data_IF_309723842862
#
_entry.id   IF_309723842862
#
_cell.length_a   1.000
_cell.length_b   1.000
_cell.length_c   1.000
_cell.angle_alpha   90.00
_cell.angle_beta   90.00
_cell.angle_gamma   90.00
#
_symmetry.space_group_name_H-M   'P 1'
#
loop_
_entity.id
_entity.type
_entity.pdbx_description
1 polymer ?
#
# COMPACT_ATOMS: atom_id res chain seq x y z
N UNK A 1 4.21 20.98 -6.03
CA UNK A 1 3.03 19.87 -6.75
C UNK A 1 2.41 19.13 -5.47
N UNK A 2 1.44 18.52 -6.39
CA UNK A 2 -0.09 17.72 -5.63
C UNK A 2 0.58 16.50 -5.76
N UNK A 3 0.43 15.71 -4.54
CA UNK A 3 1.35 14.45 -4.16
C UNK A 3 -0.20 13.71 -3.61
N UNK A 4 -0.87 12.57 -4.25
CA UNK A 4 -1.68 11.79 -4.39
C UNK A 4 -1.49 10.60 -3.42
N UNK A 5 -1.46 10.25 -2.13
CA UNK A 5 -1.47 9.49 -1.42
C UNK A 5 -2.55 8.12 -1.07
N UNK A 6 -1.69 7.16 -1.63
CA UNK A 6 -2.67 5.67 -1.52
C UNK A 6 -2.53 4.68 -0.89
N UNK A 7 -3.46 4.56 0.13
CA UNK A 7 -2.66 3.53 1.63
C UNK A 7 -2.80 2.09 1.03
N UNK A 8 -2.21 1.18 2.18
CA UNK A 8 -2.37 -0.23 1.81
C UNK A 8 -3.82 -0.46 2.26
N UNK A 9 -4.04 -2.16 2.35
CA UNK A 9 -5.46 -2.68 2.86
C UNK A 9 -5.60 -2.42 4.15
N UNK A 10 -6.58 -2.16 4.42
CA UNK A 10 -7.23 -2.06 5.93
C UNK A 10 -6.34 -0.73 6.55
N UNK A 11 -5.78 0.24 5.51
CA UNK A 11 -5.35 1.66 6.07
C UNK A 11 -6.40 2.82 5.66
N UNK A 12 -6.34 3.86 6.46
CA UNK A 12 -6.74 5.42 5.42
C UNK A 12 -5.33 6.19 5.90
N UNK A 13 -6.04 7.71 5.82
CA UNK A 13 -4.89 8.28 5.61
C UNK A 13 -4.16 8.98 7.22
N UNK A 14 -4.62 8.09 8.06
CA UNK A 14 -3.91 8.06 9.60
C UNK A 14 -2.46 7.13 9.33
N UNK A 15 -2.65 6.76 8.69
CA UNK A 15 -1.17 5.61 7.85
C UNK A 15 -0.01 6.69 7.36
N UNK A 16 -0.22 7.81 7.26
CA UNK A 16 0.70 9.21 6.40
C UNK A 16 1.00 10.50 7.69
N UNK A 17 0.51 9.70 8.54
CA UNK A 17 0.15 11.03 10.07
C UNK A 17 1.70 11.56 10.29
N UNK A 18 2.80 10.69 9.98
CA UNK A 18 4.12 10.93 10.28
C UNK A 18 5.12 10.94 8.76
N UNK A 19 4.17 11.43 7.51
CA UNK A 19 5.19 11.71 6.24
C UNK A 19 5.06 13.22 6.45
N UNK A 20 5.98 13.40 5.95
CA UNK A 20 6.24 15.36 6.40
C UNK A 20 6.80 15.33 4.75
N UNK A 21 6.55 15.85 3.66
CA UNK A 21 6.49 16.17 2.40
C UNK A 21 6.89 18.22 2.19
N UNK A 22 7.35 18.89 3.30
CA UNK A 22 7.45 20.04 3.00
C UNK A 22 7.30 20.31 1.59
N UNK A 23 7.16 21.97 1.26
CA UNK A 23 6.79 22.01 -0.46
C UNK A 23 5.77 21.63 -1.59
N UNK A 24 4.64 20.20 -1.05
CA UNK A 24 3.56 19.91 -1.83
C UNK A 24 2.61 19.80 -0.75
N UNK A 25 1.55 19.74 -1.55
CA UNK A 25 -0.01 19.42 -1.36
C UNK A 25 -0.38 18.02 -1.28
N UNK A 26 -0.71 17.43 -0.05
CA UNK A 26 -0.96 16.20 0.06
C UNK A 26 -2.10 15.69 -0.24
N UNK A 27 -3.04 15.35 -0.51
CA UNK A 27 -4.39 14.33 -0.95
C UNK A 27 -4.11 12.86 -0.89
N UNK A 28 -4.75 12.13 0.44
CA UNK A 28 -5.29 11.29 0.83
C UNK A 28 -6.44 10.94 0.02
N UNK A 29 -5.93 9.46 -0.55
CA UNK A 29 -7.51 9.05 -1.76
C UNK A 29 -7.94 7.94 -0.58
N UNK A 30 -8.72 8.24 0.19
CA UNK A 30 -9.93 7.25 1.16
C UNK A 30 -10.18 5.92 0.08
N UNK A 31 -10.21 4.84 0.64
CA UNK A 31 -10.82 3.95 0.60
C UNK A 31 -12.70 3.90 -0.03
N UNK A 32 -13.19 3.60 -0.51
CA UNK A 32 -14.88 3.19 -0.85
C UNK A 32 -14.86 1.96 -1.05
N UNK A 33 -16.63 1.70 -0.72
CA UNK A 33 -17.32 0.44 -1.02
C UNK A 33 -16.57 0.05 -2.49
N UNK A 34 -16.41 -1.18 -3.18
CA UNK A 34 -16.18 -1.64 -4.36
C UNK A 34 -16.79 -2.58 -4.33
N UNK A 35 -17.87 -3.15 -5.50
CA UNK A 35 -18.45 -4.16 -6.14
C UNK A 35 -17.30 -5.37 -5.79
N UNK A 36 -17.89 -6.35 -5.55
CA UNK A 36 -17.53 -8.11 -5.21
C UNK A 36 -16.61 -8.30 -6.55
N UNK A 37 -15.62 -8.95 -5.87
CA UNK A 37 -14.61 -9.41 -7.54
C UNK A 37 -14.53 -8.35 -7.72
N UNK A 38 -14.17 -7.19 -7.39
CA UNK A 38 -13.40 -5.88 -7.79
C UNK A 38 -12.12 -6.06 -8.07
N UNK A 39 -10.62 -5.62 -8.95
CA UNK A 39 -9.77 -5.99 -9.24
C UNK A 39 -8.45 -4.12 -8.66
N UNK A 40 -7.60 -4.90 -8.97
CA UNK A 40 -6.07 -3.70 -8.20
C UNK A 40 -7.08 -2.71 -9.45
N UNK A 41 -7.28 -2.70 -10.86
CA UNK A 41 -7.50 -1.85 -12.28
C UNK A 41 -8.87 -0.99 -11.69
N UNK A 42 -9.98 -2.24 -11.05
CA UNK A 42 -10.94 -1.47 -10.62
C UNK A 42 -10.82 -0.22 -10.01
N UNK A 43 -9.83 -0.68 -8.94
CA UNK A 43 -9.98 0.41 -7.53
C UNK A 43 -8.93 1.71 -8.44
N UNK A 44 -8.44 1.70 -9.32
CA UNK A 44 -7.38 2.68 -9.74
C UNK A 44 -8.62 3.22 -10.36
N UNK A 45 -8.98 2.77 -11.46
CA UNK A 45 -10.25 3.89 -12.20
C UNK A 45 -10.60 4.50 -11.16
N UNK A 46 -11.42 4.17 -10.31
CA UNK A 46 -11.97 4.46 -9.07
C UNK A 46 -11.66 5.55 -8.34
N UNK A 47 -10.31 6.14 -8.14
CA UNK A 47 -9.79 6.24 -7.53
C UNK A 47 -8.78 7.58 -8.49
N UNK A 48 -8.75 7.26 -9.84
CA UNK A 48 -7.85 8.14 -10.74
C UNK A 48 -9.37 9.58 -10.61
N UNK A 49 -10.39 9.06 -10.56
CA UNK A 49 -11.43 10.11 -10.89
C UNK A 49 -11.11 11.36 -9.89
N UNK A 50 -10.38 11.05 -8.87
CA UNK A 50 -10.28 11.80 -7.62
C UNK A 50 -8.90 12.73 -8.22
N UNK A 51 -8.10 12.70 -8.83
CA UNK A 51 -6.49 13.40 -9.46
C UNK A 51 -7.05 14.62 -10.06
N UNK A 52 -6.68 15.66 -9.56
CA UNK A 52 -6.52 16.63 -10.74
C UNK A 52 -5.63 16.71 -11.90
N UNK A 53 -5.86 16.27 -13.08
CA UNK A 53 -4.82 16.11 -14.23
C UNK A 53 -4.62 17.24 -14.68
N UNK A 54 -5.17 17.94 -14.15
CA UNK A 54 -4.61 19.26 -14.81
C UNK A 54 -3.51 19.98 -14.45
N UNK A 55 -2.85 19.55 -13.58
CA UNK A 55 -1.66 19.85 -12.99
C UNK A 55 -0.45 18.80 -12.49
N UNK A 56 0.62 19.50 -12.38
CA UNK A 56 1.85 18.36 -12.24
C UNK A 56 1.44 17.66 -11.21
N UNK A 57 1.65 16.24 -11.04
CA UNK A 57 1.59 15.54 -9.81
C UNK A 57 2.37 14.14 -9.64
N UNK A 58 2.20 13.83 -8.64
CA UNK A 58 2.83 12.53 -8.04
C UNK A 58 1.97 11.58 -7.60
N UNK A 59 2.16 10.29 -7.34
CA UNK A 59 1.50 9.22 -6.93
C UNK A 59 2.46 8.55 -5.63
N UNK A 60 1.58 8.51 -4.44
CA UNK A 60 2.83 7.88 -3.69
C UNK A 60 1.98 6.11 -2.81
N UNK A 61 2.05 5.65 -3.20
CA UNK A 61 1.49 4.31 -3.16
C UNK A 61 1.78 3.32 -2.21
N UNK A 62 1.29 3.36 -0.95
CA UNK A 62 1.61 1.49 0.18
C UNK A 62 1.21 0.35 -0.17
N UNK A 63 1.76 -0.43 -0.06
CA UNK A 63 1.41 -1.62 0.03
C UNK A 63 0.45 -2.43 -1.16
N UNK A 64 -1.08 -2.33 -0.71
CA UNK A 64 -1.66 -2.51 -2.21
C UNK A 64 -2.47 -0.75 -2.66
N UNK A 65 -1.95 0.14 -2.03
CA UNK A 65 -1.70 1.35 -2.51
C UNK A 65 -0.98 1.31 -3.70
N UNK A 66 0.30 0.77 -3.29
CA UNK A 66 0.95 0.65 -4.63
C UNK A 66 1.03 0.08 -5.87
N UNK A 67 0.05 -1.07 -5.59
CA UNK A 67 -0.26 -1.58 -6.35
C UNK A 67 -1.88 -0.91 -8.28
N UNK A 68 -2.12 -0.32 -6.62
CA UNK A 68 -2.88 0.69 -7.68
C UNK A 68 -2.62 2.13 -8.12
N UNK A 69 -1.52 2.67 -7.19
CA UNK A 69 -0.71 3.80 -7.69
C UNK A 69 -0.13 3.61 -9.68
N UNK A 70 0.48 1.99 -9.62
CA UNK A 70 1.16 1.56 -10.71
C UNK A 70 -0.15 1.46 -11.48
N UNK A 71 -1.55 1.01 -11.61
CA UNK A 71 -2.61 1.02 -12.39
C UNK A 71 -3.06 2.44 -12.77
N UNK A 72 -2.52 3.58 -11.85
CA UNK A 72 -3.24 5.12 -11.74
C UNK A 72 -2.13 5.34 -12.87
N UNK A 73 -1.00 5.36 -13.14
CA UNK A 73 0.39 5.92 -13.74
C UNK A 73 -0.62 6.05 -15.34
N UNK A 74 -1.51 4.62 -15.68
CA UNK A 74 -1.67 4.77 -17.32
C UNK A 74 -2.79 5.67 -17.49
N UNK A 75 -3.59 6.11 -16.44
CA UNK A 75 -5.17 6.74 -16.61
C UNK A 75 -4.43 8.48 -16.04
N UNK A 76 -3.43 8.26 -15.48
CA UNK A 76 -3.68 10.17 -14.82
C UNK A 76 -2.29 10.88 -15.27
N UNK A 77 -1.66 9.73 -15.68
CA UNK A 77 0.03 10.41 -16.15
C UNK A 77 0.72 11.08 -15.30
N UNK A 78 1.39 10.66 -14.05
CA UNK A 78 1.89 11.69 -13.10
C UNK A 78 3.36 11.80 -13.24
N UNK A 79 3.77 12.90 -12.99
CA UNK A 79 5.39 12.85 -13.26
C UNK A 79 6.07 12.12 -12.35
N UNK A 80 5.85 11.76 -11.43
CA UNK A 80 6.41 10.55 -10.29
C UNK A 80 5.39 9.84 -9.97
N UNK A 81 5.85 8.15 -9.78
CA UNK A 81 5.39 6.94 -9.15
C UNK A 81 6.37 6.57 -8.10
N UNK A 82 5.99 6.43 -7.03
CA UNK A 82 6.87 6.20 -5.71
C UNK A 82 5.72 5.16 -5.08
N UNK A 83 6.16 3.83 -4.95
CA UNK A 83 5.76 2.48 -4.32
C UNK A 83 6.49 2.22 -3.00
N UNK A 84 5.60 1.67 -1.89
CA UNK A 84 6.59 1.99 -0.62
C UNK A 84 6.03 0.69 0.00
N UNK A 85 6.69 -0.87 0.52
CA UNK A 85 6.08 -1.76 1.39
C UNK A 85 5.55 -2.14 0.01
N UNK A 86 5.39 -2.54 -1.26
CA UNK A 86 4.53 -3.04 -2.43
C UNK A 86 5.72 -4.00 -3.48
N UNK A 87 4.96 -4.56 -4.36
CA UNK A 87 5.18 -5.17 -5.42
C UNK A 87 5.28 -4.62 -6.60
N UNK A 88 6.34 -4.87 -8.03
CA UNK A 88 5.72 -4.30 -9.01
C UNK A 88 4.91 -5.35 -9.97
N UNK A 89 4.74 -6.67 -9.95
CA UNK A 89 4.20 -7.93 -10.26
C UNK A 89 4.22 -8.84 -9.87
N UNK A 90 4.09 -10.23 -10.21
CA UNK A 90 4.07 -11.58 -9.91
C UNK A 90 5.05 -12.01 -9.81
N UNK A 91 6.26 -11.58 -10.41
CA UNK A 91 7.49 -12.01 -10.11
C UNK A 91 8.03 -11.36 -8.85
N UNK A 92 7.62 -10.68 -8.43
CA UNK A 92 7.90 -10.15 -6.56
C UNK A 92 6.96 -10.61 -5.59
N UNK A 93 6.06 -11.14 -6.30
CA UNK A 93 4.76 -11.40 -5.38
C UNK A 93 5.91 -13.06 -4.61
N UNK A 94 5.45 -12.73 -3.30
CA UNK A 94 5.94 -13.86 -1.89
C UNK A 94 4.64 -15.45 -2.53
N UNK A 95 5.26 -16.36 -2.36
CA UNK A 95 4.95 -17.75 -2.54
C UNK A 95 3.26 -18.05 -1.83
N UNK A 96 3.44 -17.57 -0.81
CA UNK A 96 2.65 -18.22 0.29
C UNK A 96 0.80 -17.08 -0.27
N UNK A 97 1.15 -16.14 -0.84
CA UNK A 97 0.30 -15.08 -1.57
C UNK A 97 0.02 -16.11 -2.64
N UNK A 98 1.17 -15.96 -3.65
CA UNK A 98 0.84 -16.87 -5.19
C UNK A 98 0.26 -18.21 -4.48
N UNK A 99 0.13 -18.63 -3.69
CA UNK A 99 -0.51 -20.08 -3.23
C UNK A 99 -2.18 -19.54 -2.91
N UNK A 100 -2.22 -18.21 -2.38
CA UNK A 100 -3.58 -18.24 -1.89
C UNK A 100 -4.85 -17.94 -3.23
N UNK A 101 -4.47 -17.94 -4.25
CA UNK A 101 -5.10 -17.83 -5.66
C UNK A 101 -6.27 -19.41 -6.06
N UNK A 102 -5.61 -20.46 -5.06
CA UNK A 102 -6.34 -21.67 -5.59
C UNK A 102 -7.13 -22.10 -4.37
N UNK A 103 -6.92 -21.34 -2.83
CA UNK A 103 -7.75 -21.73 -1.07
C UNK A 103 -8.73 -20.73 -1.36
N UNK A 104 -8.45 -19.31 -1.41
CA UNK A 104 -9.40 -18.50 -1.28
C UNK A 104 -9.49 -18.27 0.23
N UNK A 105 -8.74 -17.93 1.25
CA UNK A 105 -8.87 -17.54 2.16
C UNK A 105 -9.18 -16.52 3.04
N UNK A 106 -9.63 -15.68 1.76
CA UNK A 106 -10.27 -14.12 2.00
C UNK A 106 -11.62 -14.44 2.44
N UNK A 107 -12.53 -15.96 2.10
CA UNK A 107 -13.45 -16.08 2.40
C UNK A 107 -13.39 -16.64 4.08
N UNK A 108 -12.70 -16.72 4.47
CA UNK A 108 -12.93 -16.73 6.46
C UNK A 108 -12.53 -15.53 6.97
N UNK A 109 -12.66 -14.42 6.00
CA UNK A 109 -12.29 -12.88 7.07
C UNK A 109 -13.72 -12.63 7.15
N UNK A 110 -13.98 -12.36 8.92
CA UNK A 110 -15.23 -12.62 9.07
C UNK A 110 -15.18 -11.09 10.15
N UNK A 111 -16.06 -10.26 10.31
CA UNK A 111 -16.26 -8.96 11.29
C UNK A 111 -15.79 -9.65 12.88
N UNK A 112 -16.50 -10.90 13.02
CA UNK A 112 -15.79 -10.87 14.49
C UNK A 112 -14.18 -11.30 14.85
N UNK A 113 -13.41 -12.11 13.48
CA UNK A 113 -12.38 -12.09 13.22
C UNK A 113 -11.16 -10.61 13.34
N UNK A 114 -11.93 -9.94 12.48
CA UNK A 114 -11.65 -8.48 12.21
C UNK A 114 -11.11 -7.77 13.52
N UNK A 115 -12.13 -7.70 14.07
CA UNK A 115 -12.51 -7.09 15.09
C UNK A 115 -12.29 -7.72 16.72
N UNK A 116 -12.42 -8.33 17.02
CA UNK A 116 -12.09 -9.19 17.95
C UNK A 116 -10.80 -9.49 18.53
N UNK A 117 -10.53 -10.49 17.20
CA UNK A 117 -9.42 -11.53 17.33
C UNK A 117 -8.03 -10.95 16.94
N UNK A 118 -7.91 -10.10 16.21
CA UNK A 118 -6.67 -9.58 15.69
C UNK A 118 -5.71 -8.93 16.39
N UNK A 119 -6.35 -8.27 17.76
CA UNK A 119 -5.20 -8.27 18.88
C UNK A 119 -4.74 -9.02 19.34
N UNK A 120 -4.90 -10.41 19.43
CA UNK A 120 -4.00 -11.57 19.36
C UNK A 120 -3.66 -12.58 18.99
N UNK A 121 -3.63 -11.80 17.26
CA UNK A 121 -2.90 -12.80 16.60
C UNK A 121 -1.75 -12.07 16.37
N UNK A 122 -0.61 -12.40 17.75
CA UNK A 122 0.41 -11.94 17.90
C UNK A 122 1.51 -11.52 16.54
N UNK A 123 1.34 -13.18 15.81
CA UNK A 123 2.59 -13.49 14.27
C UNK A 123 2.15 -12.73 13.50
N UNK A 124 0.17 -12.67 13.15
CA UNK A 124 0.13 -11.48 11.80
C UNK A 124 0.79 -9.97 12.07
N UNK A 125 0.29 -9.57 13.04
CA UNK A 125 0.64 -8.52 13.71
C UNK A 125 2.49 -8.16 13.46
N UNK A 126 3.30 -9.04 14.52
CA UNK A 126 4.83 -8.78 13.91
C UNK A 126 4.92 -9.25 12.40
N UNK A 127 4.18 -9.69 11.62
CA UNK A 127 4.35 -9.88 10.13
C UNK A 127 4.47 -8.78 9.66
N UNK A 128 3.11 -7.89 9.81
CA UNK A 128 2.91 -6.80 9.80
C UNK A 128 3.93 -5.47 9.88
N UNK A 129 4.66 -5.78 11.18
CA UNK A 129 5.61 -4.79 11.65
C UNK A 129 5.27 -4.21 12.38
N UNK A 130 3.79 -3.94 13.19
CA UNK A 130 3.44 -3.56 14.36
C UNK A 130 3.78 -3.50 15.61
N UNK A 131 4.93 -3.45 15.82
CA UNK A 131 5.91 -3.76 16.99
C UNK A 131 5.71 -3.04 18.28
N UNK A 132 5.55 -1.87 17.77
CA UNK A 132 5.11 -0.97 19.18
C UNK A 132 4.10 -0.97 19.59
N UNK A 133 3.65 -0.49 20.32
CA UNK A 133 2.35 0.11 20.90
C UNK A 133 1.45 1.09 20.07
N UNK A 134 1.95 2.54 19.49
CA UNK A 134 1.21 2.98 19.20
C UNK A 134 1.27 2.63 17.44
N UNK A 135 2.15 1.99 16.74
CA UNK A 135 2.04 1.22 15.78
C UNK A 135 0.69 -0.09 15.37
N UNK A 136 0.29 -0.66 16.80
CA UNK A 136 -0.73 -1.57 17.49
C UNK A 136 -2.21 -0.47 17.62
N UNK A 137 -1.85 0.05 18.13
CA UNK A 137 -3.01 1.20 18.61
C UNK A 137 -3.28 1.90 17.21
N UNK A 138 -2.62 2.61 16.47
CA UNK A 138 -2.87 2.88 15.15
C UNK A 138 -3.70 1.80 13.87
N UNK A 139 -2.88 0.41 14.05
CA UNK A 139 -3.27 -0.27 12.75
C UNK A 139 -4.59 -1.08 13.36
N UNK A 140 -4.84 -1.29 14.94
CA UNK A 140 -6.30 -1.29 14.95
C UNK A 140 -7.47 -0.70 14.64
N UNK A 141 -6.94 0.61 14.73
CA UNK A 141 -8.26 1.78 14.90
C UNK A 141 -8.27 1.71 13.12
N UNK A 142 -7.31 1.95 11.89
CA UNK A 142 -7.44 1.69 10.54
C UNK A 142 -8.38 0.48 10.39
N UNK A 143 -8.39 -0.64 11.15
CA UNK A 143 -9.01 -1.91 10.63
C UNK A 143 -10.11 -1.67 10.90
N UNK A 144 -10.57 -1.40 12.34
CA UNK A 144 -11.49 -1.29 12.82
C UNK A 144 -12.81 -0.10 11.99
N UNK A 145 -12.30 0.34 11.29
CA UNK A 145 -13.33 1.32 9.82
C UNK A 145 -13.71 0.34 8.67
N UNK A 146 -12.83 -0.90 8.72
CA UNK A 146 -13.40 -1.88 7.16
C UNK A 146 -14.50 -2.85 7.55
N UNK A 147 -15.39 -2.70 7.21
CA UNK A 147 -16.42 -3.95 7.06
C UNK A 147 -15.28 -5.18 6.38
N UNK A 148 -15.49 -6.17 7.53
CA UNK A 148 -14.92 -7.52 6.67
C UNK A 148 -15.04 -8.04 5.39
N UNK A 149 -16.27 -7.68 4.50
CA UNK A 149 -16.81 -7.89 3.39
C UNK A 149 -15.51 -7.17 2.38
N UNK A 150 -15.60 -5.52 2.56
CA UNK A 150 -14.66 -4.68 2.06
C UNK A 150 -12.83 -5.75 1.89
N UNK A 151 -12.69 -5.89 2.99
CA UNK A 151 -11.36 -6.60 2.97
C UNK A 151 -11.47 -7.82 2.19
N UNK A 152 -12.12 -8.50 2.78
CA UNK A 152 -11.97 -9.65 1.14
C UNK A 152 -11.95 -8.94 -0.09
N UNK A 153 -13.00 -8.35 -0.55
CA UNK A 153 -12.66 -8.00 -1.50
C UNK A 153 -11.05 -7.52 -2.27
N UNK A 154 -10.48 -6.59 -1.40
CA UNK A 154 -9.44 -5.91 -1.23
C UNK A 154 -8.04 -6.97 -1.48
N UNK A 155 -8.50 -8.10 0.00
CA UNK A 155 -7.12 -9.21 -0.20
C UNK A 155 -7.23 -9.95 -1.83
N UNK A 156 -8.93 -10.25 -2.39
CA UNK A 156 -8.86 -10.56 -3.83
C UNK A 156 -8.39 -10.27 -4.38
N UNK A 157 -8.62 -8.83 -4.88
CA UNK A 157 -7.83 -8.23 -5.61
C UNK A 157 -6.03 -8.62 -5.62
N UNK A 158 -5.85 -7.97 -4.46
CA UNK A 158 -4.33 -8.24 -4.00
C UNK A 158 -3.80 -9.74 -4.77
N UNK A 159 -4.14 -10.58 -4.03
CA UNK A 159 -4.06 -11.67 -4.39
C UNK A 159 -3.96 -12.47 -6.01
N UNK A 160 -4.86 -11.60 -6.68
CA UNK A 160 -5.02 -11.78 -8.46
C UNK A 160 -4.35 -10.76 -9.16
N UNK A 161 -3.60 -9.79 -8.82
CA UNK A 161 -3.01 -8.53 -9.98
C UNK A 161 -1.58 -9.22 -10.15
N UNK A 162 -1.29 -9.15 -11.24
CA UNK A 162 -0.41 -9.83 -11.84
C UNK A 162 0.63 -8.50 -12.07
N UNK A 163 0.77 -7.48 -12.09
CA UNK A 163 1.16 -6.28 -12.24
C UNK A 163 0.41 -5.62 -13.30
N UNK A 164 0.89 -4.15 -13.63
CA UNK A 164 0.73 -2.79 -14.62
C UNK A 164 0.80 -3.95 -16.11
N UNK A 165 0.23 -3.47 -16.87
CA UNK A 165 0.75 -3.74 -18.32
C UNK A 165 1.86 -3.90 -19.07
N UNK A 166 2.35 -2.71 -18.38
CA UNK A 166 4.00 -2.10 -19.22
C UNK A 166 4.65 -1.70 -17.87
N UNK A 167 5.93 -1.99 -17.83
CA UNK A 167 6.71 -0.76 -16.86
C UNK A 167 6.93 0.46 -16.56
N UNK A 168 6.77 1.16 -15.49
CA UNK A 168 6.27 2.29 -15.18
C UNK A 168 7.81 3.37 -15.61
N UNK A 169 8.07 3.69 -16.62
CA UNK A 169 8.78 4.92 -16.60
C UNK A 169 9.43 5.33 -15.48
N UNK A 170 10.84 5.78 -14.22
CA UNK A 170 11.10 6.47 -13.42
C UNK A 170 10.22 5.98 -12.11
N UNK A 171 9.57 4.53 -12.31
CA UNK A 171 9.06 4.16 -10.69
C UNK A 171 10.10 4.21 -9.68
N UNK A 172 9.80 4.52 -8.19
CA UNK A 172 10.64 4.54 -7.57
C UNK A 172 10.17 3.64 -6.56
N UNK A 173 10.79 2.29 -6.18
CA UNK A 173 10.44 1.62 -4.82
C UNK A 173 11.00 1.79 -4.07
N UNK A 174 10.48 2.42 -2.85
CA UNK A 174 11.25 2.19 -1.49
C UNK A 174 10.52 1.00 -0.85
N UNK A 175 11.41 0.50 0.21
CA UNK A 175 11.41 -0.97 0.50
C UNK A 175 12.19 -1.07 1.94
N UNK A 176 11.60 -2.20 3.16
CA UNK A 176 11.85 -1.98 4.48
C UNK A 176 12.83 -3.58 4.17
N UNK A 177 14.23 -3.54 5.05
CA UNK A 177 14.62 -4.58 4.72
C UNK A 177 14.72 -5.78 5.71
N UNK A 178 13.32 -5.38 6.63
CA UNK A 178 12.50 -5.61 7.83
C UNK A 178 11.22 -6.33 7.26
N UNK A 179 10.50 -6.36 6.37
CA UNK A 179 9.07 -6.30 6.15
C UNK A 179 8.89 -7.81 5.74
N UNK A 180 8.52 -8.40 6.45
CA UNK A 180 8.38 -10.09 6.48
C UNK A 180 6.70 -10.67 5.80
N UNK A 181 6.23 -9.41 5.66
CA UNK A 181 4.88 -9.51 4.82
C UNK A 181 5.26 -9.46 2.92
N UNK A 182 6.60 -8.96 2.46
CA UNK A 182 7.42 -8.37 1.50
C UNK A 182 8.49 -8.67 1.46
N UNK A 183 9.14 -9.90 1.59
CA UNK A 183 10.82 -9.79 1.80
C UNK A 183 11.47 -9.23 0.77
N UNK A 184 12.40 -8.47 1.34
CA UNK A 184 13.46 -7.81 0.22
C UNK A 184 13.88 -8.53 -0.35
N UNK A 185 14.08 -9.61 -0.14
CA UNK A 185 14.95 -10.55 -0.96
C UNK A 185 14.28 -11.07 -2.51
N UNK A 186 12.65 -10.52 -2.39
CA UNK A 186 12.12 -10.76 -3.65
C UNK A 186 11.39 -9.77 -4.16
N UNK A 187 11.92 -8.50 -3.74
CA UNK A 187 12.05 -7.37 -4.38
C UNK A 187 13.44 -6.78 -5.14
N UNK A 188 13.20 -6.17 -6.74
CA UNK A 188 14.28 -5.77 -7.03
C UNK A 188 14.11 -4.20 -7.27
N UNK A 189 15.59 -3.74 -7.06
CA UNK A 189 15.79 -2.31 -7.73
C UNK A 189 15.29 -1.30 -6.60
N UNK A 190 14.88 -1.29 -5.65
CA UNK A 190 14.25 -0.67 -4.32
C UNK A 190 15.28 -0.06 -3.45
N UNK A 191 15.11 1.29 -3.00
CA UNK A 191 16.18 1.85 -2.35
C UNK A 191 15.52 1.53 -0.86
N UNK A 192 16.01 0.87 -0.27
CA UNK A 192 16.45 0.11 1.28
C UNK A 192 16.11 1.26 2.58
N UNK A 193 15.11 1.24 3.60
CA UNK A 193 15.25 1.62 4.51
C UNK A 193 15.40 0.61 5.72
N UNK A 194 16.92 0.96 6.22
CA UNK A 194 17.12 -0.04 7.37
C UNK A 194 16.56 -0.34 8.53
N UNK A 195 16.20 -1.64 8.69
CA UNK A 195 15.02 -1.47 9.59
C UNK A 195 13.70 -1.48 9.39
N UNK A 196 13.17 -0.86 8.59
CA UNK A 196 11.89 -0.97 7.85
C UNK A 196 11.23 -1.63 8.05
N UNK A 197 10.03 -2.04 8.93
CA UNK A 197 9.12 -3.49 8.66
C UNK A 197 7.91 -2.91 7.54
N UNK A 198 6.89 -3.54 7.43
CA UNK A 198 5.83 -3.61 6.11
C UNK A 198 5.29 -2.01 6.81
N UNK A 199 5.06 -1.51 7.97
CA UNK A 199 4.20 -0.62 8.76
C UNK A 199 5.42 0.52 8.36
N UNK A 200 6.46 0.48 7.64
CA UNK A 200 7.55 1.48 8.20
C UNK A 200 6.84 3.18 7.37
N UNK A 201 5.91 2.65 6.71
CA UNK A 201 5.37 4.63 6.82
C UNK A 201 4.92 5.41 7.94
N UNK A 202 4.46 4.59 8.77
CA UNK A 202 4.02 4.94 10.33
C UNK A 202 5.36 4.98 11.30
N UNK A 203 5.78 4.00 11.21
CA UNK A 203 6.65 3.30 12.07
C UNK A 203 8.15 4.27 11.99
N UNK A 204 8.70 4.60 10.98
CA UNK A 204 9.54 5.73 10.23
C UNK A 204 9.65 6.47 9.30
N UNK A 205 8.94 7.42 9.74
CA UNK A 205 8.47 8.41 8.94
C UNK A 205 9.04 9.51 8.56
N UNK A 206 10.26 9.98 9.53
CA UNK A 206 11.27 10.88 8.79
C UNK A 206 12.29 9.89 7.86
N UNK A 207 12.73 8.97 7.51
CA UNK A 207 13.32 8.14 6.89
C UNK A 207 12.38 8.19 5.56
N UNK A 208 11.23 7.36 5.56
CA UNK A 208 10.41 7.76 4.41
C UNK A 208 10.54 8.99 3.63
N UNK A 209 10.24 10.09 4.79
CA UNK A 209 9.94 11.48 4.21
C UNK A 209 11.40 11.96 3.49
N UNK A 210 12.42 11.54 4.00
CA UNK A 210 13.56 12.00 3.04
C UNK A 210 13.64 11.18 1.65
N UNK A 211 13.10 9.64 1.71
CA UNK A 211 13.25 9.00 0.50
C UNK A 211 12.12 9.37 -0.46
N UNK A 212 11.09 9.45 0.07
CA UNK A 212 10.12 10.10 -1.20
C UNK A 212 10.32 11.70 -1.29
N UNK A 213 10.85 12.52 -1.22
CA UNK A 213 11.27 14.01 -1.41
C UNK A 213 13.13 13.61 -2.46
N UNK A 214 13.75 12.78 -2.03
CA UNK A 214 14.44 12.27 -2.59
C UNK A 214 14.40 11.55 -4.01
N UNK A 215 12.87 11.16 -3.97
CA UNK A 215 12.43 10.23 -5.36
C UNK A 215 11.68 11.53 -6.11
N UNK A 216 10.98 12.82 -5.49
CA UNK A 216 10.52 13.37 -6.06
C UNK A 216 11.56 14.28 -6.81
N UNK A 217 12.46 14.72 -6.09
CA UNK A 217 13.70 14.99 -6.85
C UNK A 217 14.39 14.85 -8.30
N UNK A 218 14.29 13.64 -8.05
CA UNK A 218 15.07 12.66 -9.51
C UNK A 218 14.04 12.62 -10.51
N UNK A 219 13.77 13.67 -11.50
CA UNK A 219 12.69 14.26 -12.75
C UNK A 219 12.95 14.96 -13.64
#
# INVERSE_FOLDING_TARGET
MDIYLIPGLASDHRLFERLELPGHTLHCLEWHRMPERSTIERFARALATKVDVSRPHALVGVSMGGMVAQEMAALTKPSKVVIISSWKGRAEMPWNIKAMRGWHPERFVRDVVVRRLFPYFRLLRWTLGLEDRASQEIGQAMLNTFAARDLRVMIDAIVHWDGPPAPIPGLVHIHGDKDRLMPISLIRGARVIQGGTHFMVYAKGKEVSAAVMDALREG
#
